data_IF_516344181540
#
_entry.id   IF_516344181540
#
_cell.length_a   1.000
_cell.length_b   1.000
_cell.length_c   1.000
_cell.angle_alpha   90.00
_cell.angle_beta   90.00
_cell.angle_gamma   90.00
#
_symmetry.space_group_name_H-M   'P 1'
#
loop_
_entity.id
_entity.type
_entity.pdbx_description
1 polymer ?
#
# COMPACT_ATOMS: atom_id res chain seq x y z
N UNK A 1 2.12 8.42 18.65
CA UNK A 1 2.77 9.09 19.75
C UNK A 1 2.70 10.55 19.63
N UNK A 2 1.89 11.18 20.28
CA UNK A 2 1.03 12.63 20.43
C UNK A 2 1.61 13.22 22.04
N UNK A 3 2.17 14.32 22.14
CA UNK A 3 2.40 14.86 23.20
C UNK A 3 1.99 16.15 23.50
N UNK A 4 0.71 16.67 24.13
CA UNK A 4 -0.11 17.60 24.01
C UNK A 4 1.18 18.51 24.82
N UNK A 5 1.79 17.92 26.01
CA UNK A 5 2.41 19.33 26.30
C UNK A 5 3.48 19.72 26.02
N UNK A 6 4.21 19.26 24.30
CA UNK A 6 5.70 19.55 23.91
C UNK A 6 6.58 19.72 24.96
N UNK A 7 6.77 18.03 24.59
CA UNK A 7 8.02 17.93 25.56
C UNK A 7 8.17 18.24 27.23
N UNK A 8 7.70 19.08 27.61
CA UNK A 8 7.53 19.31 29.22
C UNK A 8 6.83 18.53 30.12
N UNK A 9 6.20 17.16 29.71
CA UNK A 9 5.53 16.60 31.02
C UNK A 9 6.41 15.32 31.72
N UNK A 10 6.23 14.69 32.46
CA UNK A 10 7.13 13.79 33.22
C UNK A 10 7.91 13.01 32.23
N UNK A 11 7.18 12.41 31.29
CA UNK A 11 7.81 11.43 30.07
C UNK A 11 8.05 12.41 28.99
N UNK A 12 9.07 13.08 28.67
CA UNK A 12 9.21 13.94 27.25
C UNK A 12 9.93 12.60 26.19
N UNK A 13 9.20 13.38 24.47
CA UNK A 13 10.01 12.57 23.75
C UNK A 13 11.69 12.41 23.53
N UNK A 14 12.06 11.44 23.75
CA UNK A 14 13.52 11.17 23.30
C UNK A 14 13.42 10.39 22.51
N UNK A 15 15.23 10.85 21.46
CA UNK A 15 15.40 10.28 20.52
C UNK A 15 15.71 8.97 20.64
N UNK A 16 14.73 7.83 19.38
CA UNK A 16 15.66 6.14 19.58
C UNK A 16 16.56 6.10 18.84
N UNK A 17 17.69 6.16 19.58
CA UNK A 17 18.83 5.74 19.31
C UNK A 17 19.49 4.49 18.66
N UNK A 18 20.13 4.47 17.62
CA UNK A 18 20.85 2.95 17.07
C UNK A 18 22.04 2.70 17.98
N UNK A 19 21.87 1.45 18.43
CA UNK A 19 22.78 0.92 18.83
C UNK A 19 24.47 0.68 18.26
N UNK A 20 24.28 0.76 17.10
CA UNK A 20 25.34 0.32 15.94
C UNK A 20 26.58 1.71 16.19
N UNK A 21 25.84 2.96 16.23
CA UNK A 21 26.53 4.73 15.81
C UNK A 21 26.24 5.32 17.00
N UNK A 22 25.04 5.31 18.15
CA UNK A 22 24.34 6.09 18.91
C UNK A 22 24.04 7.36 18.18
N UNK A 23 23.48 7.41 16.94
CA UNK A 23 22.85 8.40 15.88
C UNK A 23 21.45 8.39 16.30
N UNK A 24 20.51 9.07 16.33
CA UNK A 24 19.09 8.88 16.22
C UNK A 24 18.51 8.34 14.60
N UNK A 25 17.88 7.55 15.02
CA UNK A 25 16.65 6.57 14.17
C UNK A 25 16.91 5.12 14.34
N UNK A 26 16.45 4.02 13.92
CA UNK A 26 16.60 2.61 13.99
C UNK A 26 16.90 2.06 12.72
N UNK A 27 17.98 1.70 12.55
CA UNK A 27 18.38 0.75 11.68
C UNK A 27 17.48 -0.64 11.50
N UNK A 28 16.29 -1.01 10.70
CA UNK A 28 15.23 -2.19 10.53
C UNK A 28 15.55 -2.77 9.81
N UNK A 29 16.57 -3.12 8.31
CA UNK A 29 17.11 -3.43 7.39
C UNK A 29 18.60 -3.17 7.20
N UNK A 30 19.11 -4.04 6.66
CA UNK A 30 20.92 -3.93 5.86
C UNK A 30 20.77 -4.13 4.48
N UNK A 31 21.77 -3.53 4.29
CA UNK A 31 22.32 -4.82 2.23
C UNK A 31 20.87 -4.35 1.31
N UNK A 32 19.58 -3.22 1.77
CA UNK A 32 18.61 -2.89 0.84
C UNK A 32 18.91 -2.36 -0.36
N UNK A 33 18.73 -3.25 -1.27
CA UNK A 33 18.61 -2.83 -2.77
C UNK A 33 17.30 -1.93 -3.01
N UNK A 34 17.52 -0.56 -2.99
CA UNK A 34 16.77 0.63 -3.64
C UNK A 34 16.93 0.66 -5.35
N UNK A 35 15.98 0.02 -6.19
CA UNK A 35 16.40 0.48 -7.95
C UNK A 35 15.33 1.93 -7.71
N UNK A 36 15.94 2.85 -8.14
CA UNK A 36 15.16 4.08 -8.68
C UNK A 36 15.29 4.19 -10.07
N UNK A 37 14.08 3.66 -10.32
CA UNK A 37 13.61 2.96 -11.77
C UNK A 37 12.50 3.76 -12.51
N UNK A 38 13.48 5.47 -13.09
CA UNK A 38 12.20 6.80 -13.05
C UNK A 38 11.03 6.18 -14.16
N UNK A 39 11.46 5.11 -15.21
CA UNK A 39 10.45 4.94 -16.29
C UNK A 39 10.86 3.67 -15.92
N UNK A 40 9.02 3.59 -15.96
CA UNK A 40 8.55 2.26 -15.57
C UNK A 40 8.51 1.24 -17.55
N UNK A 41 8.55 -0.32 -17.46
CA UNK A 41 9.36 -1.11 -18.29
C UNK A 41 7.86 -1.98 -17.97
N UNK A 42 7.90 -3.06 -19.40
CA UNK A 42 7.02 -3.83 -19.81
C UNK A 42 6.87 -5.11 -18.43
N UNK A 43 8.37 -5.17 -17.92
CA UNK A 43 8.75 -6.78 -17.03
C UNK A 43 8.06 -6.00 -15.60
N UNK A 44 7.96 -4.39 -15.73
CA UNK A 44 7.53 -4.09 -14.31
C UNK A 44 5.91 -3.70 -14.44
N UNK A 45 5.05 -4.18 -14.96
CA UNK A 45 3.78 -3.50 -15.24
C UNK A 45 3.89 -2.09 -16.25
N UNK A 46 4.77 -1.54 -16.75
CA UNK A 46 4.74 -0.34 -17.03
C UNK A 46 4.45 0.77 -16.28
N UNK A 47 5.04 0.18 -15.07
CA UNK A 47 4.94 1.01 -13.54
C UNK A 47 6.30 1.75 -12.61
N UNK A 48 6.98 2.73 -12.88
CA UNK A 48 8.39 2.95 -11.87
C UNK A 48 8.35 2.40 -11.02
N UNK A 49 9.60 2.44 -10.16
CA UNK A 49 9.79 1.52 -8.82
C UNK A 49 10.43 2.49 -7.86
N UNK A 50 10.59 2.16 -6.79
CA UNK A 50 11.05 3.03 -6.29
C UNK A 50 10.24 3.68 -4.95
N UNK A 51 10.83 3.89 -3.56
CA UNK A 51 10.47 4.83 -2.50
C UNK A 51 9.03 4.19 -1.79
N UNK A 52 8.65 2.88 -1.55
CA UNK A 52 7.90 2.39 -0.77
C UNK A 52 8.23 2.04 0.17
N UNK A 53 7.56 2.95 1.15
CA UNK A 53 8.08 2.61 2.60
C UNK A 53 6.40 3.51 3.44
N UNK A 54 5.68 2.12 4.34
CA UNK A 54 4.72 2.81 4.97
C UNK A 54 5.17 2.85 6.75
N UNK A 55 4.73 3.35 7.40
CA UNK A 55 4.83 3.04 8.83
C UNK A 55 3.24 3.17 9.69
N UNK A 56 3.00 2.78 10.74
CA UNK A 56 1.91 2.62 11.38
C UNK A 56 2.06 2.23 12.74
N UNK A 57 1.61 3.27 13.87
CA UNK A 57 1.63 3.42 15.44
C UNK A 57 0.31 2.31 16.02
N UNK A 58 0.32 1.49 16.22
CA UNK A 58 -0.88 0.59 17.23
C UNK A 58 -1.47 2.04 18.17
N UNK A 59 -2.50 2.34 18.20
CA UNK A 59 -2.74 3.57 18.80
C UNK A 59 -3.22 3.09 20.41
N UNK A 60 -3.91 1.98 20.59
CA UNK A 60 -3.95 1.15 21.16
C UNK A 60 -2.67 0.63 22.74
N UNK A 61 -1.87 0.52 22.02
CA UNK A 61 -0.47 0.45 22.11
C UNK A 61 0.66 0.59 21.72
N UNK A 62 1.48 2.03 22.12
CA UNK A 62 2.38 2.92 21.65
C UNK A 62 3.46 1.91 21.18
N UNK A 63 4.25 0.83 21.82
CA UNK A 63 4.92 -0.20 21.87
C UNK A 63 4.84 -0.70 20.49
N UNK A 64 3.37 -1.03 19.83
CA UNK A 64 3.30 -1.62 18.89
C UNK A 64 3.91 -0.75 17.51
N UNK A 65 4.56 -1.64 16.44
CA UNK A 65 4.84 -0.31 15.34
C UNK A 65 5.11 -0.94 14.28
N UNK A 66 4.39 -1.09 13.22
CA UNK A 66 4.46 -1.52 11.71
C UNK A 66 5.18 -0.79 10.69
N UNK A 67 6.24 -1.64 9.93
CA UNK A 67 7.12 -0.72 9.03
C UNK A 67 6.78 -1.81 7.75
N UNK A 68 6.38 -1.25 7.22
CA UNK A 68 6.56 -1.95 5.78
C UNK A 68 7.85 -1.15 4.71
N UNK A 69 8.74 -2.02 3.95
CA UNK A 69 9.53 -1.26 2.70
C UNK A 69 9.37 -2.09 1.76
N UNK A 70 9.90 -1.95 0.85
CA UNK A 70 10.24 -2.65 -0.50
C UNK A 70 12.12 -2.30 -1.17
N UNK A 71 12.43 -3.70 -1.29
CA UNK A 71 13.64 -3.88 -1.79
C UNK A 71 13.77 -4.70 -3.40
N UNK A 72 15.12 -5.08 -3.84
CA UNK A 72 15.64 -5.64 -4.50
C UNK A 72 15.55 -7.44 -4.17
N UNK A 73 15.21 -8.27 -3.96
CA UNK A 73 15.14 -9.64 -3.78
C UNK A 73 15.36 -10.08 -5.28
N UNK A 74 16.54 -10.54 -5.45
CA UNK A 74 17.77 -10.93 -6.53
C UNK A 74 16.69 -9.93 -7.88
N UNK A 75 15.45 -10.59 -9.18
CA UNK A 75 15.34 -9.42 -9.77
C UNK A 75 13.86 -9.20 -9.77
N UNK A 76 13.28 -9.21 -8.34
CA UNK A 76 11.82 -9.02 -7.93
C UNK A 76 12.31 -8.00 -6.54
N UNK A 77 11.00 -6.90 -6.86
CA UNK A 77 10.90 -5.49 -5.87
C UNK A 77 10.11 -6.06 -4.86
N UNK A 78 10.47 -5.95 -3.89
CA UNK A 78 9.97 -7.09 -3.15
C UNK A 78 9.26 -6.37 -1.79
N UNK A 79 7.88 -6.26 -1.34
CA UNK A 79 6.93 -5.80 -0.36
C UNK A 79 7.74 -6.63 0.81
N UNK A 80 8.06 -6.12 1.79
CA UNK A 80 8.55 -6.20 3.90
C UNK A 80 7.60 -5.73 4.61
N UNK A 81 6.60 -6.52 5.44
CA UNK A 81 6.36 -6.02 6.56
C UNK A 81 6.59 -6.31 7.81
N UNK A 82 7.20 -5.31 8.78
CA UNK A 82 8.08 -6.40 9.94
C UNK A 82 6.83 -5.56 11.19
N UNK A 83 7.33 -5.80 12.18
CA UNK A 83 6.84 -5.23 13.44
C UNK A 83 8.01 -5.17 14.31
N UNK A 84 7.57 -3.66 15.37
CA UNK A 84 8.03 -3.71 16.69
C UNK A 84 7.34 -3.52 17.91
N UNK A 85 7.69 -4.57 19.07
CA UNK A 85 7.04 -4.67 19.78
C UNK A 85 7.26 -4.03 21.12
N UNK A 86 8.10 -2.90 21.00
CA UNK A 86 9.27 -2.53 22.16
C UNK A 86 9.57 -0.55 21.88
N UNK A 87 8.86 0.03 20.94
CA UNK A 87 8.51 0.98 20.50
C UNK A 87 9.84 1.69 19.82
N UNK A 88 10.18 0.58 18.64
CA UNK A 88 10.69 0.44 17.32
C UNK A 88 12.38 0.39 17.86
N UNK A 89 12.69 -0.72 18.84
CA UNK A 89 14.10 -0.40 19.47
C UNK A 89 14.68 -2.09 18.59
N UNK A 90 13.74 -3.17 18.70
CA UNK A 90 13.84 -4.07 17.96
C UNK A 90 12.95 -4.50 16.86
N UNK A 91 13.23 -5.38 15.80
CA UNK A 91 12.49 -5.30 15.24
C UNK A 91 12.05 -6.94 14.69
N UNK A 92 11.01 -7.37 14.13
CA UNK A 92 10.98 -9.10 13.97
C UNK A 92 11.36 -9.10 12.42
N UNK A 93 11.83 -10.25 12.12
CA UNK A 93 11.63 -10.41 10.68
C UNK A 93 10.07 -10.29 10.36
N UNK A 94 10.31 -10.68 8.90
CA UNK A 94 9.08 -10.29 8.01
C UNK A 94 7.78 -10.85 8.54
N UNK A 95 6.60 -10.34 8.46
CA UNK A 95 5.31 -10.63 9.12
C UNK A 95 4.68 -11.24 7.36
N UNK A 96 5.25 -10.62 6.49
CA UNK A 96 4.54 -10.65 5.55
C UNK A 96 6.08 -10.49 4.00
N UNK A 97 6.13 -11.01 3.20
CA UNK A 97 6.65 -10.60 1.91
C UNK A 97 5.95 -10.89 0.67
N UNK A 98 5.98 -10.39 -0.23
CA UNK A 98 5.34 -9.93 -1.43
C UNK A 98 5.86 -9.48 -2.53
N UNK A 99 6.60 -10.17 -3.59
CA UNK A 99 6.98 -10.49 -4.45
C UNK A 99 6.21 -9.20 -5.43
N UNK A 100 6.74 -7.96 -6.10
CA UNK A 100 6.46 -7.64 -6.99
C UNK A 100 5.18 -6.86 -6.33
N UNK A 101 5.29 -6.31 -5.15
CA UNK A 101 4.51 -5.33 -4.12
C UNK A 101 5.00 -4.17 -4.04
N UNK A 102 4.01 -2.96 -4.60
CA UNK A 102 4.40 -1.67 -4.86
C UNK A 102 3.41 -1.14 -3.86
N UNK A 103 3.36 0.71 -3.91
CA UNK A 103 2.77 1.19 -3.26
C UNK A 103 2.00 1.07 -1.61
N UNK A 104 2.77 0.52 -0.90
CA UNK A 104 2.41 0.33 0.36
C UNK A 104 1.93 1.20 1.11
N UNK A 105 0.74 0.67 1.81
CA UNK A 105 -0.13 1.54 2.77
C UNK A 105 0.10 1.06 3.72
N UNK A 106 0.24 1.17 5.96
CA UNK A 106 0.28 0.39 6.21
C UNK A 106 -0.97 1.41 7.04
N UNK A 107 -1.91 0.94 8.36
CA UNK A 107 -3.15 1.63 9.06
C UNK A 107 -3.36 0.50 10.41
N UNK A 108 -3.43 0.74 12.06
CA UNK A 108 -3.31 0.03 12.82
C UNK A 108 -4.68 0.57 13.48
N UNK A 109 -5.89 -0.21 13.46
CA UNK A 109 -7.32 0.56 13.85
C UNK A 109 -7.49 0.23 15.53
N UNK A 110 -8.63 0.79 16.06
CA UNK A 110 -8.61 1.04 17.64
C UNK A 110 -8.20 -0.17 18.38
N UNK A 111 -8.79 -1.41 17.50
CA UNK A 111 -8.26 -2.92 18.50
C UNK A 111 -7.12 -2.78 18.71
N UNK A 112 -5.82 -2.35 17.63
CA UNK A 112 -4.79 -2.67 17.39
C UNK A 112 -4.48 -3.77 16.14
N UNK A 113 -5.99 -3.75 15.65
CA UNK A 113 -5.73 -4.78 14.28
C UNK A 113 -4.87 -4.09 13.45
N UNK A 114 -3.66 -4.76 12.22
CA UNK A 114 -3.21 -4.41 11.21
C UNK A 114 -4.00 -4.24 9.90
N UNK A 115 -3.97 -3.26 9.18
CA UNK A 115 -4.24 -2.90 7.52
C UNK A 115 -3.44 -3.02 7.10
N UNK A 116 -3.17 -3.29 5.85
CA UNK A 116 -1.94 -3.28 4.74
C UNK A 116 -3.26 -3.02 3.33
N UNK A 117 -2.50 -2.13 2.51
CA UNK A 117 -3.18 -1.96 1.17
C UNK A 117 -1.50 -1.85 0.81
N UNK A 118 -1.73 -2.22 -0.54
CA UNK A 118 -0.70 -2.65 -1.42
C UNK A 118 -1.47 -2.83 -3.03
N UNK A 119 -0.30 -2.81 -4.31
CA UNK A 119 -0.28 -3.27 -5.61
C UNK A 119 0.71 -4.27 -6.30
N UNK A 120 -0.17 -5.53 -6.07
CA UNK A 120 1.09 -6.30 -6.93
C UNK A 120 0.88 -7.01 -8.15
N UNK A 121 1.99 -6.64 -9.06
CA UNK A 121 2.14 -7.50 -10.27
C UNK A 121 2.33 -9.03 -10.28
N UNK A 122 0.90 -9.29 -11.03
CA UNK A 122 1.30 -10.60 -10.81
C UNK A 122 0.89 -11.18 -12.61
N UNK A 123 1.53 -12.46 -12.83
CA UNK A 123 1.34 -12.81 -14.25
C UNK A 123 2.62 -12.18 -14.21
N UNK A 124 2.55 -12.52 -16.29
CA UNK A 124 4.29 -12.27 -17.17
C UNK A 124 3.95 -11.55 -18.23
N UNK A 125 4.42 -11.02 -19.30
CA UNK A 125 4.19 -10.56 -20.51
C UNK A 125 3.18 -9.62 -20.68
N UNK A 126 2.45 -10.14 -21.71
CA UNK A 126 1.02 -9.77 -22.35
C UNK A 126 0.39 -9.78 -21.44
N UNK A 127 0.07 -11.15 -20.60
CA UNK A 127 -0.79 -11.36 -19.58
C UNK A 127 -0.46 -10.73 -17.96
N UNK A 128 0.84 -9.97 -18.03
CA UNK A 128 0.44 -9.58 -16.38
C UNK A 128 -0.44 -8.71 -16.09
N UNK A 129 -1.00 -8.72 -14.61
CA UNK A 129 -2.13 -7.87 -14.31
C UNK A 129 -1.41 -7.07 -12.83
N UNK A 130 -1.98 -5.89 -12.65
CA UNK A 130 -2.21 -5.17 -11.57
C UNK A 130 -3.21 -5.72 -10.69
N UNK A 131 -2.88 -6.23 -9.66
CA UNK A 131 -4.02 -6.13 -8.44
C UNK A 131 -3.99 -5.55 -6.82
N UNK A 132 -4.72 -5.28 -6.56
CA UNK A 132 -4.71 -4.31 -5.25
C UNK A 132 -5.29 -5.26 -4.40
N UNK A 133 -4.35 -5.23 -3.51
CA UNK A 133 -5.02 -6.18 -2.13
C UNK A 133 -4.98 -4.99 -0.67
N UNK A 134 -6.02 -5.24 -0.14
CA UNK A 134 -6.25 -4.98 1.16
C UNK A 134 -6.44 -6.28 2.23
N UNK A 135 -5.21 -6.39 2.96
CA UNK A 135 -4.91 -7.40 4.24
C UNK A 135 -5.13 -7.01 5.26
N UNK A 136 -5.70 -7.50 6.09
CA UNK A 136 -5.89 -7.83 7.56
C UNK A 136 -5.95 -8.50 8.62
N UNK A 137 -5.28 -8.46 9.62
CA UNK A 137 -4.61 -9.16 10.88
C UNK A 137 -4.86 -9.21 12.08
N UNK A 138 -5.63 -9.60 12.69
CA UNK A 138 -5.78 -9.93 14.37
C UNK A 138 -4.67 -9.67 15.39
N UNK A 139 -4.47 -8.67 16.29
CA UNK A 139 -3.48 -8.41 17.19
C UNK A 139 -1.68 -8.28 16.68
N UNK A 140 -1.17 -7.98 17.61
CA UNK A 140 0.14 -7.90 17.39
C UNK A 140 1.00 -8.67 16.81
N UNK A 141 2.02 -8.58 15.92
CA UNK A 141 2.91 -9.29 15.18
C UNK A 141 2.07 -10.00 14.55
N UNK A 142 1.24 -10.66 14.26
CA UNK A 142 0.27 -11.70 13.25
C UNK A 142 1.10 -12.73 12.09
N UNK A 143 0.19 -13.83 12.88
CA UNK A 143 1.32 -14.85 11.62
C UNK A 143 0.44 -15.48 10.68
N UNK A 144 -1.12 -14.60 10.60
CA UNK A 144 -1.69 -14.54 9.36
C UNK A 144 -2.59 -13.52 8.89
N UNK A 145 -2.75 -13.57 7.73
CA UNK A 145 -3.20 -12.28 7.19
C UNK A 145 -4.10 -12.58 6.12
N UNK A 146 -5.94 -11.89 6.55
CA UNK A 146 -7.07 -12.72 5.39
C UNK A 146 -6.65 -11.47 4.21
N UNK A 147 -6.63 -11.86 3.14
CA UNK A 147 -6.66 -10.71 1.77
C UNK A 147 -8.22 -10.33 0.68
N UNK A 148 -8.31 -9.51 0.51
CA UNK A 148 -9.08 -9.07 -0.23
C UNK A 148 -8.90 -8.22 -1.24
N UNK A 149 -9.10 -8.82 -2.74
CA UNK A 149 -9.02 -7.87 -3.78
C UNK A 149 -9.39 -6.91 -4.33
N UNK A 150 -8.77 -5.73 -4.28
CA UNK A 150 -10.22 -4.50 -4.51
C UNK A 150 -9.95 -4.54 -5.70
N UNK A 151 -9.34 -4.89 -6.77
CA UNK A 151 -9.31 -4.86 -7.76
C UNK A 151 -8.65 -5.62 -8.65
N UNK A 152 -8.57 -6.10 -10.16
CA UNK A 152 -7.77 -6.83 -10.60
C UNK A 152 -7.83 -6.35 -12.30
N UNK A 153 -6.62 -5.67 -13.32
CA UNK A 153 -7.02 -5.39 -14.13
C UNK A 153 -5.07 -5.81 -15.03
N UNK A 154 -5.44 -5.74 -16.62
CA UNK A 154 -4.36 -6.15 -16.85
C UNK A 154 -2.95 -4.57 -16.99
N UNK A 155 -1.79 -5.19 -16.72
CA UNK A 155 -0.98 -4.12 -16.39
C UNK A 155 -0.63 -3.32 -18.19
N UNK A 156 -1.31 -3.14 -18.82
CA UNK A 156 -1.14 -2.55 -20.11
C UNK A 156 -2.22 -2.23 -20.95
N UNK A 157 -3.50 -2.32 -19.71
CA UNK A 157 -4.55 -1.72 -20.35
C UNK A 157 -5.35 -0.38 -18.71
N UNK A 158 -5.11 0.63 -19.23
CA UNK A 158 -4.97 1.52 -20.87
C UNK A 158 -3.88 1.67 -20.91
N UNK A 159 -3.73 2.17 -22.57
CA UNK A 159 -2.35 1.83 -23.01
C UNK A 159 -1.86 2.89 -22.12
N UNK A 160 -0.10 2.67 -21.41
CA UNK A 160 0.47 3.93 -21.11
C UNK A 160 0.99 5.03 -21.85
N UNK A 161 0.71 6.34 -21.01
CA UNK A 161 0.86 7.75 -21.65
C UNK A 161 1.92 8.47 -20.91
N UNK A 162 2.17 8.20 -19.55
CA UNK A 162 2.81 8.48 -18.76
C UNK A 162 3.47 7.87 -18.04
N UNK A 163 4.81 8.31 -17.42
CA UNK A 163 5.18 8.09 -16.26
C UNK A 163 4.51 8.98 -15.16
N UNK A 164 4.32 8.15 -13.36
CA UNK A 164 4.05 6.76 -13.10
C UNK A 164 3.04 6.10 -14.30
N UNK A 165 3.08 4.77 -14.94
CA UNK A 165 1.68 4.20 -15.20
C UNK A 165 0.48 4.09 -14.61
N UNK A 166 0.48 3.40 -13.44
CA UNK A 166 -0.18 2.82 -12.49
C UNK A 166 -0.73 4.44 -11.22
N UNK A 167 0.74 5.07 -11.16
CA UNK A 167 0.15 6.19 -10.22
C UNK A 167 0.79 5.32 -8.78
N UNK A 168 1.24 6.59 -7.79
CA UNK A 168 2.15 6.39 -6.98
C UNK A 168 0.96 6.73 -5.66
N UNK A 169 0.04 6.57 -5.77
CA UNK A 169 -1.07 7.02 -5.03
C UNK A 169 -1.82 6.46 -4.65
N UNK A 170 -1.12 4.91 -3.40
CA UNK A 170 -2.25 4.67 -2.75
C UNK A 170 -2.07 5.49 -0.77
N UNK A 171 -2.88 5.14 -0.12
CA UNK A 171 -3.32 5.89 1.17
C UNK A 171 -4.24 4.84 1.73
N UNK A 172 -3.71 4.38 3.15
CA UNK A 172 -4.34 4.08 3.86
C UNK A 172 -4.60 4.55 5.34
N UNK A 173 -5.50 4.86 5.82
CA UNK A 173 -5.66 5.17 7.46
C UNK A 173 -6.97 4.23 8.07
N UNK A 174 -6.80 4.65 9.12
CA UNK A 174 -7.76 3.98 9.99
C UNK A 174 -8.90 4.88 11.23
N UNK A 175 -9.73 4.98 10.93
CA UNK A 175 -10.62 5.90 12.36
C UNK A 175 -11.56 5.06 13.23
N UNK A 176 -11.47 4.50 14.31
CA UNK A 176 -12.34 3.75 14.86
C UNK A 176 -11.49 2.43 14.65
N UNK A 177 -12.41 1.47 14.52
CA UNK A 177 -12.63 0.19 14.00
C UNK A 177 -12.03 0.22 12.22
N UNK A 178 -12.64 1.31 12.14
CA UNK A 178 -12.80 1.23 10.33
C UNK A 178 -11.54 1.77 9.65
N UNK A 179 -11.08 0.99 8.44
CA UNK A 179 -10.37 1.26 7.62
C UNK A 179 -10.64 2.19 6.36
N UNK A 180 -10.14 3.36 6.13
CA UNK A 180 -10.40 4.57 4.48
C UNK A 180 -8.95 4.33 3.83
N UNK A 181 -9.21 4.04 2.53
CA UNK A 181 -8.27 4.10 1.99
C UNK A 181 -8.23 4.38 -0.02
N UNK A 182 -7.24 5.07 -0.45
CA UNK A 182 -7.32 5.08 -1.97
C UNK A 182 -6.77 4.84 -2.38
N UNK A 183 -6.50 4.06 -3.78
CA UNK A 183 -5.47 2.87 -5.08
C UNK A 183 -6.33 4.04 -6.16
N UNK A 184 -4.82 3.36 -6.78
CA UNK A 184 -5.31 4.09 -8.39
C UNK A 184 -5.28 2.62 -9.16
N UNK A 185 -6.45 2.40 -9.98
CA UNK A 185 -6.27 1.61 -11.21
C UNK A 185 -7.03 1.63 -12.54
N UNK A 186 -7.62 1.06 -13.62
CA UNK A 186 -8.33 1.34 -14.55
C UNK A 186 -9.43 1.63 -14.11
N UNK A 187 -10.25 3.07 -14.84
CA UNK A 187 -11.65 3.20 -14.72
C UNK A 187 -12.51 2.04 -16.02
N UNK A 188 -12.01 1.09 -16.54
CA UNK A 188 -12.87 0.48 -17.79
C UNK A 188 -13.62 -0.12 -16.68
N UNK A 189 -14.93 0.65 -17.23
CA UNK A 189 -16.34 -0.07 -16.66
C UNK A 189 -16.37 -1.44 -16.95
N UNK A 190 -15.87 -2.41 -15.85
CA UNK A 190 -15.95 -3.58 -15.75
C UNK A 190 -15.97 -4.41 -14.48
N UNK A 191 -17.21 -4.61 -14.14
CA UNK A 191 -17.53 -5.37 -12.92
C UNK A 191 -16.59 -6.48 -12.68
N UNK A 192 -15.97 -7.32 -13.66
CA UNK A 192 -15.23 -8.44 -12.91
C UNK A 192 -13.84 -8.32 -13.28
N UNK A 193 -13.22 -6.96 -12.96
CA UNK A 193 -12.18 -6.48 -12.15
C UNK A 193 -12.38 -5.86 -11.13
N UNK A 194 -13.49 -6.31 -10.33
CA UNK A 194 -13.90 -5.58 -9.50
C UNK A 194 -14.42 -6.68 -8.48
N UNK A 195 -13.71 -7.52 -7.88
CA UNK A 195 -14.22 -8.69 -7.42
C UNK A 195 -15.22 -8.31 -5.86
N UNK A 196 -15.00 -7.50 -5.28
CA UNK A 196 -15.67 -7.03 -4.37
C UNK A 196 -16.25 -5.65 -4.11
N UNK A 197 -16.58 -5.73 -5.38
CA UNK A 197 -17.60 -4.56 -5.69
C UNK A 197 -16.99 -2.84 -6.20
N UNK A 198 -17.61 -2.35 -6.83
CA UNK A 198 -17.07 -0.63 -7.33
C UNK A 198 -17.96 0.13 -7.06
N UNK A 199 -17.70 1.40 -6.77
CA UNK A 199 -18.81 2.45 -6.96
C UNK A 199 -18.24 3.68 -8.20
N UNK A 200 -18.73 3.98 -9.07
CA UNK A 200 -18.16 4.94 -10.15
C UNK A 200 -18.66 6.28 -9.92
N UNK A 201 -18.05 7.07 -9.91
CA UNK A 201 -18.50 8.53 -9.71
C UNK A 201 -18.09 9.35 -11.24
N UNK A 202 -18.05 8.75 -12.22
CA UNK A 202 -18.05 8.75 -13.54
C UNK A 202 -19.21 8.48 -14.17
N UNK A 203 -20.12 9.00 -14.63
CA UNK A 203 -20.81 8.48 -16.14
C UNK A 203 -20.51 7.24 -16.72
N UNK A 204 -20.93 6.20 -16.84
CA UNK A 204 -20.09 4.86 -16.82
C UNK A 204 -21.62 4.15 -17.35
N UNK A 205 -21.00 2.77 -18.42
CA UNK A 205 -22.35 1.47 -18.63
C UNK A 205 -21.14 0.39 -19.12
N UNK A 206 -21.71 -0.70 -17.69
CA UNK A 206 -20.89 -1.96 -17.56
C UNK A 206 -21.11 -3.24 -18.84
N UNK A 207 -22.25 -3.08 -19.56
CA UNK A 207 -22.35 -3.40 -20.79
C UNK A 207 -21.78 -3.57 -21.83
N UNK A 208 -21.50 -1.60 -21.98
CA UNK A 208 -20.73 -1.46 -23.32
C UNK A 208 -19.57 -1.20 -22.90
N UNK A 209 -19.03 -1.59 -21.73
CA UNK A 209 -17.78 -0.87 -21.06
C UNK A 209 -17.18 1.01 -21.57
N UNK A 210 -18.22 1.60 -21.40
CA UNK A 210 -17.87 3.06 -21.68
C UNK A 210 -17.89 3.78 -20.55
N UNK A 211 -17.48 4.88 -20.74
CA UNK A 211 -17.15 5.84 -19.86
C UNK A 211 -17.58 6.80 -20.90
N UNK A 212 -19.00 8.34 -20.18
CA UNK A 212 -18.82 9.22 -21.26
C UNK A 212 -18.66 10.98 -19.55
N UNK A 213 -19.08 11.84 -20.40
CA UNK A 213 -18.86 12.52 -19.30
C UNK A 213 -20.37 13.60 -18.99
N UNK A 214 -19.99 14.46 -18.45
CA UNK A 214 -21.63 14.83 -18.29
C UNK A 214 -22.88 15.61 -18.90
N UNK A 215 -22.33 15.86 -20.22
CA UNK A 215 -22.75 16.23 -21.85
C UNK A 215 -23.17 14.87 -22.24
N UNK A 216 -22.45 13.57 -21.93
CA UNK A 216 -23.06 12.50 -22.47
C UNK A 216 -21.71 12.14 -23.42
N UNK A 217 -20.78 12.71 -23.83
CA UNK A 217 -19.61 12.43 -24.89
C UNK A 217 -18.58 11.37 -24.73
N UNK A 218 -18.35 10.80 -25.28
CA UNK A 218 -17.16 9.88 -24.77
C UNK A 218 -15.85 10.32 -23.99
N UNK A 219 -15.67 9.62 -23.14
CA UNK A 219 -14.36 9.61 -22.20
C UNK A 219 -13.59 8.59 -22.47
N UNK A 220 -11.92 8.62 -22.89
CA UNK A 220 -11.20 7.78 -22.94
C UNK A 220 -11.18 6.76 -21.37
N UNK A 221 -10.87 6.12 -21.29
CA UNK A 221 -9.99 4.94 -20.01
C UNK A 221 -8.97 5.54 -19.76
N UNK A 222 -9.12 5.56 -18.70
CA UNK A 222 -7.47 6.01 -18.27
C UNK A 222 -7.23 5.42 -16.72
N UNK A 223 -6.42 5.67 -15.92
CA UNK A 223 -6.16 5.35 -14.12
C UNK A 223 -6.78 6.69 -13.93
N UNK A 224 -7.65 6.36 -12.95
CA UNK A 224 -8.02 7.04 -12.21
C UNK A 224 -8.17 6.06 -10.41
N UNK A 225 -8.29 7.58 -9.59
CA UNK A 225 -8.55 6.79 -8.18
C UNK A 225 -9.67 6.55 -7.53
N UNK A 226 -9.74 5.02 -7.08
CA UNK A 226 -10.85 4.49 -6.01
C UNK A 226 -10.56 4.85 -4.61
N UNK A 227 -11.87 5.25 -4.40
CA UNK A 227 -12.14 4.93 -2.47
C UNK A 227 -12.33 3.78 -2.26
N UNK A 228 -12.06 3.03 -0.83
CA UNK A 228 -12.75 2.36 -0.09
C UNK A 228 -12.53 2.46 1.42
N UNK A 229 -13.86 2.17 2.01
CA UNK A 229 -13.96 1.89 3.63
C UNK A 229 -14.32 0.92 3.71
N UNK A 230 -13.92 -0.18 4.60
CA UNK A 230 -13.64 -1.14 5.18
C UNK A 230 -13.84 -1.23 6.95
N UNK A 231 -14.95 -2.43 7.10
CA UNK A 231 -15.09 -2.66 8.34
C UNK A 231 -15.15 -3.74 8.59
N UNK A 232 -13.90 -4.38 9.60
CA UNK A 232 -13.74 -6.16 9.84
C UNK A 232 -14.97 -6.42 10.98
#
# INVERSE_FOLDING_TARGET
MRDDSGASGANPFRDLLDPSDNLPGRIVATGVKFPFRRNGKPQEGQQRLGGDISIAVNPADSKVVYLSFCDLVGTKYTLHVRCSTDSGQTWSGDLLTVPFGINAGLAVNANGDPGLLYQQLTGSGGGARWVTHFRTASGAAPANWTDLVLSDHRANKPAKQFDPYLGDYAYLTSQGQDYYGIFSASNEPDLAHFPNGVTYQRNHNFTSKTLTNLAGASVPISIDPFFFKLTP
#
